data_IF_287945551019
#
_entry.id   IF_287945551019
#
_cell.length_a   1.000
_cell.length_b   1.000
_cell.length_c   1.000
_cell.angle_alpha   90.00
_cell.angle_beta   90.00
_cell.angle_gamma   90.00
#
_symmetry.space_group_name_H-M   'P 1'
#
loop_
_entity.id
_entity.type
_entity.pdbx_description
1 polymer ?
#
# COMPACT_ATOMS: atom_id res chain seq x y z
N UNK A 1 29.85 -36.44 -39.58
CA UNK A 1 30.37 -36.49 -38.66
C UNK A 1 30.65 -35.79 -37.86
N UNK A 2 30.25 -35.03 -36.81
CA UNK A 2 30.81 -34.39 -35.85
C UNK A 2 31.58 -34.59 -34.95
N UNK A 3 32.71 -33.74 -34.50
CA UNK A 3 33.75 -34.02 -34.31
C UNK A 3 33.86 -34.27 -32.83
N UNK A 4 34.99 -35.31 -32.46
CA UNK A 4 35.25 -35.65 -30.96
C UNK A 4 34.64 -34.33 -29.92
N UNK A 5 35.28 -33.01 -30.38
CA UNK A 5 35.08 -32.00 -29.34
C UNK A 5 33.88 -31.50 -29.38
N UNK A 6 33.15 -31.56 -30.75
CA UNK A 6 31.57 -31.07 -30.51
C UNK A 6 30.53 -31.75 -29.82
N UNK A 7 30.81 -33.61 -29.64
CA UNK A 7 30.41 -34.44 -29.24
C UNK A 7 30.34 -34.43 -27.76
N UNK A 8 31.92 -34.20 -26.97
CA UNK A 8 31.82 -33.45 -26.03
C UNK A 8 31.11 -32.09 -25.24
N UNK A 9 31.45 -31.11 -25.97
CA UNK A 9 30.25 -29.73 -25.97
C UNK A 9 28.97 -30.05 -25.98
N UNK A 10 28.23 -31.21 -26.58
CA UNK A 10 27.16 -31.28 -26.80
C UNK A 10 26.51 -32.45 -25.16
N UNK A 11 27.33 -33.07 -24.50
CA UNK A 11 27.24 -33.93 -23.90
C UNK A 11 27.84 -33.17 -22.43
N UNK A 12 28.20 -32.11 -22.64
CA UNK A 12 28.82 -30.81 -21.41
C UNK A 12 26.95 -29.86 -21.38
N UNK A 13 26.67 -29.74 -22.04
CA UNK A 13 25.62 -28.60 -22.36
C UNK A 13 24.16 -29.53 -21.90
N UNK A 14 23.99 -30.91 -22.33
CA UNK A 14 23.05 -31.84 -21.84
C UNK A 14 23.26 -31.81 -19.98
N UNK A 15 24.01 -32.29 -19.68
CA UNK A 15 24.38 -32.08 -18.83
C UNK A 15 24.21 -31.12 -17.58
N UNK A 16 24.44 -29.37 -18.34
CA UNK A 16 23.82 -28.40 -17.79
C UNK A 16 23.19 -28.50 -18.03
N UNK A 17 22.37 -28.66 -19.26
CA UNK A 17 20.45 -28.61 -19.17
C UNK A 17 19.59 -29.78 -18.28
N UNK A 18 20.01 -30.94 -18.13
CA UNK A 18 19.32 -31.60 -17.13
C UNK A 18 19.48 -31.43 -15.35
N UNK A 19 20.77 -30.50 -15.76
CA UNK A 19 20.75 -29.82 -13.83
C UNK A 19 19.94 -28.92 -13.51
N UNK A 20 19.47 -27.75 -14.99
CA UNK A 20 18.94 -26.91 -14.27
C UNK A 20 16.99 -27.63 -14.41
N UNK A 21 16.83 -28.49 -15.23
CA UNK A 21 15.79 -28.87 -15.40
C UNK A 21 14.97 -29.79 -13.80
N UNK A 22 16.41 -30.12 -13.86
CA UNK A 22 16.00 -31.29 -12.02
C UNK A 22 15.73 -29.59 -10.90
N UNK A 23 16.72 -28.62 -11.38
CA UNK A 23 16.14 -27.08 -10.28
C UNK A 23 14.91 -26.97 -10.41
N UNK A 24 14.51 -26.34 -11.88
CA UNK A 24 13.27 -25.98 -11.97
C UNK A 24 12.28 -27.21 -11.31
N UNK A 25 12.44 -28.14 -11.72
CA UNK A 25 11.52 -29.49 -11.27
C UNK A 25 11.30 -29.06 -9.34
N UNK A 26 12.62 -28.68 -8.92
CA UNK A 26 12.39 -28.93 -7.46
C UNK A 26 11.83 -27.63 -6.76
N UNK A 27 11.78 -26.47 -8.02
CA UNK A 27 11.39 -25.03 -7.47
C UNK A 27 9.77 -25.44 -7.97
N UNK A 28 9.05 -26.18 -8.64
CA UNK A 28 7.63 -26.18 -8.74
C UNK A 28 7.10 -27.05 -8.03
N UNK A 29 7.77 -27.98 -7.20
CA UNK A 29 6.81 -28.96 -6.53
C UNK A 29 7.27 -27.91 -5.06
N UNK A 30 8.35 -27.16 -4.65
CA UNK A 30 7.96 -26.48 -3.38
C UNK A 30 7.03 -25.30 -4.21
N UNK A 31 7.06 -24.88 -5.28
CA UNK A 31 5.77 -23.72 -5.40
C UNK A 31 4.46 -24.45 -5.24
N UNK A 32 4.40 -25.55 -5.78
CA UNK A 32 2.90 -26.50 -5.81
C UNK A 32 2.89 -26.91 -3.95
N UNK A 33 3.92 -26.61 -2.95
CA UNK A 33 3.96 -27.04 -1.79
C UNK A 33 3.46 -25.87 -1.33
N UNK A 34 3.50 -24.80 -1.39
CA UNK A 34 3.16 -23.34 -0.70
C UNK A 34 1.83 -23.04 -1.76
N UNK A 35 1.29 -23.28 -2.72
CA UNK A 35 -0.30 -23.06 -3.14
C UNK A 35 -0.79 -24.03 -2.42
N UNK A 36 -0.63 -25.13 -2.10
CA UNK A 36 -1.74 -25.98 -1.26
C UNK A 36 -1.60 -25.21 -0.01
N UNK A 37 -0.99 -24.82 0.87
CA UNK A 37 -0.66 -23.81 1.82
C UNK A 37 -2.24 -22.90 1.59
N UNK A 38 -1.99 -22.24 0.24
CA UNK A 38 -2.79 -20.87 0.12
C UNK A 38 -3.94 -21.04 -0.69
N UNK A 39 -4.33 -22.49 -1.21
CA UNK A 39 -5.94 -22.81 -1.50
C UNK A 39 -6.72 -22.53 -0.35
N UNK A 40 -7.62 -21.97 -0.74
CA UNK A 40 -8.44 -22.05 0.53
C UNK A 40 -9.53 -23.64 0.50
N UNK A 41 -8.77 -24.47 0.91
CA UNK A 41 -9.58 -25.66 1.30
C UNK A 41 -11.30 -25.17 1.89
N UNK A 42 -11.79 -25.63 1.10
CA UNK A 42 -13.57 -25.63 0.96
C UNK A 42 -13.76 -25.90 2.94
N UNK A 43 -13.32 -25.12 3.77
CA UNK A 43 -13.89 -24.88 4.75
C UNK A 43 -15.45 -23.84 4.71
N UNK A 44 -16.23 -24.51 4.78
CA UNK A 44 -17.76 -23.93 5.09
C UNK A 44 -17.55 -22.36 5.66
N UNK A 45 -18.02 -21.71 5.11
CA UNK A 45 -17.50 -20.15 5.43
C UNK A 45 -19.00 -19.70 6.59
N UNK A 46 -19.24 -20.34 8.01
CA UNK A 46 -20.04 -19.94 8.41
C UNK A 46 -20.04 -18.81 9.04
N UNK A 47 -20.51 -17.84 8.95
CA UNK A 47 -20.95 -16.18 9.26
C UNK A 47 -20.76 -16.25 10.57
N UNK A 48 -19.98 -15.61 11.33
CA UNK A 48 -19.80 -14.87 12.33
C UNK A 48 -21.48 -13.68 12.61
N UNK A 49 -22.22 -14.55 12.81
CA UNK A 49 -23.18 -13.69 13.61
C UNK A 49 -22.64 -13.12 15.19
N UNK A 50 -22.42 -12.17 15.47
CA UNK A 50 -22.55 -11.66 17.17
C UNK A 50 -23.89 -11.51 17.64
N UNK A 51 -23.69 -12.56 18.59
CA UNK A 51 -25.01 -12.82 19.82
C UNK A 51 -24.26 -13.08 20.96
N UNK A 52 -22.91 -12.39 21.75
CA UNK A 52 -22.80 -12.57 22.88
C UNK A 52 -24.07 -12.70 24.20
N UNK A 53 -24.57 -13.64 24.74
CA UNK A 53 -25.69 -13.51 25.73
C UNK A 53 -26.15 -14.85 25.67
N UNK A 54 -25.31 -16.02 26.78
CA UNK A 54 -26.02 -16.60 27.43
C UNK A 54 -25.44 -16.35 28.54
N UNK A 55 -26.16 -16.90 29.34
CA UNK A 55 -26.68 -16.76 30.69
C UNK A 55 -25.53 -17.12 31.75
N UNK A 56 -24.80 -16.83 32.44
CA UNK A 56 -24.07 -17.75 33.70
C UNK A 56 -25.39 -17.96 34.95
N UNK A 57 -26.29 -18.75 35.09
CA UNK A 57 -26.47 -19.22 36.38
C UNK A 57 -26.72 -20.48 36.39
N UNK A 58 -25.54 -20.58 37.60
CA UNK A 58 -25.62 -22.20 38.59
C UNK A 58 -24.93 -23.55 37.38
N UNK A 59 -23.64 -23.63 38.25
CA UNK A 59 -23.48 -24.86 39.68
C UNK A 59 -22.23 -25.21 39.55
N UNK A 60 -21.37 -24.83 40.53
CA UNK A 60 -20.37 -25.02 41.25
C UNK A 60 -19.11 -26.12 40.43
N UNK A 61 -18.51 -25.02 41.05
CA UNK A 61 -16.57 -25.61 40.62
C UNK A 61 -15.64 -24.82 41.48
N UNK A 62 -15.68 -24.89 42.49
CA UNK A 62 -14.33 -24.92 43.43
C UNK A 62 -13.75 -26.25 43.84
N UNK A 63 -12.97 -26.52 42.53
CA UNK A 63 -11.86 -27.71 43.16
C UNK A 63 -11.70 -28.77 42.30
N UNK A 64 -11.43 -28.49 41.17
CA UNK A 64 -10.88 -29.54 40.30
C UNK A 64 -10.73 -28.92 39.08
N UNK A 65 -8.93 -28.65 39.10
CA UNK A 65 -7.74 -28.70 38.31
C UNK A 65 -7.74 -29.68 37.03
N UNK A 66 -8.85 -29.18 35.80
CA UNK A 66 -9.54 -30.08 34.78
C UNK A 66 -8.00 -29.48 33.60
N UNK A 67 -7.01 -30.78 33.43
CA UNK A 67 -6.38 -30.26 32.33
C UNK A 67 -6.75 -29.28 30.80
N UNK A 68 -5.80 -28.49 30.92
CA UNK A 68 -6.16 -27.41 29.63
C UNK A 68 -6.27 -28.17 28.39
N UNK A 69 -7.23 -27.73 28.28
CA UNK A 69 -7.82 -28.89 26.81
C UNK A 69 -6.95 -28.40 25.47
N UNK A 70 -6.82 -29.04 24.85
CA UNK A 70 -5.59 -28.71 23.86
C UNK A 70 -5.66 -28.18 22.86
N UNK A 71 -6.68 -27.21 22.81
CA UNK A 71 -6.71 -26.12 22.23
C UNK A 71 -6.54 -25.02 22.99
N UNK A 72 -6.76 -25.04 24.25
CA UNK A 72 -6.09 -23.95 25.39
C UNK A 72 -4.57 -23.91 25.55
N UNK A 73 -4.28 -24.99 25.42
CA UNK A 73 -2.57 -25.43 25.41
C UNK A 73 -2.05 -24.93 24.28
N UNK A 74 -2.77 -24.93 22.86
CA UNK A 74 -2.11 -24.60 21.53
C UNK A 74 -2.57 -22.74 21.68
N UNK A 75 -3.46 -22.56 22.38
CA UNK A 75 -3.51 -20.75 22.42
C UNK A 75 -2.28 -20.35 23.68
N UNK A 76 -2.11 -20.87 24.69
CA UNK A 76 -1.44 -20.37 25.51
C UNK A 76 0.10 -20.39 24.97
N UNK A 77 0.54 -21.96 23.95
CA UNK A 77 2.03 -21.75 23.46
C UNK A 77 1.79 -20.53 22.24
N UNK A 78 0.38 -20.58 21.80
CA UNK A 78 1.05 -19.15 21.05
C UNK A 78 0.77 -17.92 21.73
N UNK A 79 0.26 -17.78 22.49
CA UNK A 79 0.69 -16.38 23.83
C UNK A 79 1.91 -16.16 24.33
N UNK A 80 2.79 -17.31 24.45
CA UNK A 80 3.66 -17.32 25.05
C UNK A 80 4.72 -16.14 24.35
N UNK A 81 5.29 -15.31 25.18
CA UNK A 81 6.27 -13.76 25.08
C UNK A 81 7.33 -14.66 24.27
N UNK A 82 7.54 -15.08 22.77
CA UNK A 82 9.10 -15.32 23.20
C UNK A 82 10.44 -13.90 23.28
N UNK A 83 11.53 -14.21 23.48
CA UNK A 83 12.38 -13.02 23.84
C UNK A 83 12.20 -12.31 22.39
N UNK A 84 12.00 -12.91 21.17
CA UNK A 84 12.00 -11.76 19.81
C UNK A 84 10.97 -10.70 19.85
N UNK A 85 9.40 -11.22 20.50
CA UNK A 85 8.66 -10.61 20.92
C UNK A 85 9.21 -9.21 22.03
N UNK A 86 9.51 -9.54 23.14
CA UNK A 86 10.23 -8.46 23.39
C UNK A 86 10.97 -7.16 22.65
N UNK A 87 12.05 -7.68 21.82
CA UNK A 87 13.11 -7.32 21.38
C UNK A 87 12.25 -6.63 20.12
N UNK A 88 11.71 -6.76 19.92
CA UNK A 88 10.24 -6.03 18.65
C UNK A 88 9.63 -5.06 19.35
N UNK A 89 9.16 -5.35 20.22
CA UNK A 89 8.56 -4.49 21.29
C UNK A 89 9.16 -2.95 21.66
N UNK A 90 10.64 -3.37 22.42
CA UNK A 90 11.40 -2.77 22.69
C UNK A 90 11.72 -1.61 21.28
N UNK A 91 12.24 -1.86 20.19
CA UNK A 91 12.31 -1.47 18.93
C UNK A 91 11.48 -0.58 18.55
N UNK A 92 10.29 -1.18 18.56
CA UNK A 92 8.94 -0.45 18.11
C UNK A 92 8.65 0.57 19.41
N UNK A 93 8.77 0.80 20.80
CA UNK A 93 8.87 1.79 21.66
C UNK A 93 10.06 2.85 21.22
N UNK A 94 11.37 2.56 21.01
CA UNK A 94 12.35 2.82 20.45
C UNK A 94 12.41 4.14 19.45
N UNK A 95 11.66 3.70 18.34
CA UNK A 95 10.96 3.91 17.32
C UNK A 95 10.10 5.24 17.14
N UNK A 96 9.27 4.88 18.16
CA UNK A 96 7.74 6.40 18.96
C UNK A 96 8.57 7.05 19.57
N UNK A 97 9.39 6.56 19.98
CA UNK A 97 9.80 7.67 21.41
C UNK A 97 11.11 8.92 20.43
N UNK A 98 11.61 7.88 19.34
CA UNK A 98 12.54 9.31 18.55
C UNK A 98 11.43 9.99 17.68
N UNK A 99 10.61 9.37 17.02
CA UNK A 99 9.27 9.99 16.23
C UNK A 99 9.02 11.07 17.12
N UNK A 100 8.68 10.65 18.30
CA UNK A 100 7.57 11.88 19.21
C UNK A 100 8.68 12.91 19.83
N UNK A 101 9.96 12.87 19.53
CA UNK A 101 10.50 13.90 20.56
C UNK A 101 11.33 14.53 19.62
N UNK A 102 11.16 14.19 17.91
CA UNK A 102 11.64 14.70 16.89
C UNK A 102 10.88 16.26 16.02
N UNK A 103 9.21 15.76 16.55
CA UNK A 103 8.77 16.91 16.37
C UNK A 103 7.96 17.72 17.63
N UNK A 104 8.62 17.28 18.93
CA UNK A 104 8.15 18.28 20.41
C UNK A 104 8.08 19.60 19.91
N UNK A 105 9.04 19.93 19.35
CA UNK A 105 9.65 21.51 19.36
C UNK A 105 9.18 22.33 18.71
N UNK A 106 7.65 22.18 18.36
CA UNK A 106 6.72 22.93 18.06
C UNK A 106 7.28 23.73 16.48
N UNK A 107 9.02 23.96 16.04
CA UNK A 107 9.42 24.45 15.27
C UNK A 107 9.77 23.76 14.09
N UNK A 108 8.50 22.79 13.23
CA UNK A 108 8.97 22.42 12.55
C UNK A 108 8.62 23.20 11.31
N UNK A 109 9.47 23.79 10.83
CA UNK A 109 9.68 24.09 9.75
C UNK A 109 8.46 24.11 8.28
N UNK A 110 7.55 24.38 8.05
CA UNK A 110 6.72 23.47 7.01
C UNK A 110 7.33 24.10 5.93
N UNK A 111 8.26 23.55 4.96
CA UNK A 111 9.07 23.90 3.68
C UNK A 111 7.86 24.54 3.02
N UNK A 112 7.93 25.93 2.68
CA UNK A 112 6.71 26.82 1.57
C UNK A 112 6.68 25.82 0.38
N UNK A 113 5.53 26.01 -0.46
CA UNK A 113 5.27 25.56 -1.78
C UNK A 113 5.81 26.64 -2.74
N UNK A 114 7.17 26.36 -3.17
CA UNK A 114 7.90 26.68 -4.48
C UNK A 114 7.27 26.97 -5.72
N UNK A 115 7.12 28.10 -6.17
CA UNK A 115 6.97 28.14 -7.57
C UNK A 115 7.66 27.48 -8.60
N UNK A 116 7.41 26.20 -9.90
CA UNK A 116 8.12 25.73 -10.32
C UNK A 116 9.28 26.31 -10.80
N UNK A 117 9.62 27.25 -11.13
CA UNK A 117 10.69 28.68 -11.45
C UNK A 117 11.64 28.57 -10.49
N UNK A 118 11.81 28.53 -9.73
CA UNK A 118 12.69 28.60 -8.10
C UNK A 118 12.70 27.62 -7.46
N UNK A 119 12.16 26.16 -7.57
CA UNK A 119 12.60 25.14 -7.52
C UNK A 119 13.66 24.46 -8.69
N UNK A 120 13.29 24.84 -10.07
CA UNK A 120 14.10 24.43 -11.10
C UNK A 120 15.66 25.64 -10.82
N UNK A 121 15.80 27.42 -10.64
CA UNK A 121 17.03 27.48 -9.62
C UNK A 121 17.52 26.77 -8.67
N UNK A 122 16.78 26.13 -7.77
CA UNK A 122 17.62 26.09 -6.81
C UNK A 122 18.23 24.66 -7.02
N UNK A 123 17.34 23.66 -7.71
CA UNK A 123 18.00 22.31 -7.90
C UNK A 123 19.55 22.56 -9.08
N UNK A 124 18.77 23.23 -9.92
CA UNK A 124 20.51 23.80 -10.73
C UNK A 124 21.46 24.22 -10.10
N UNK A 125 20.94 25.43 -8.79
CA UNK A 125 22.05 25.46 -7.83
C UNK A 125 22.91 25.00 -6.94
N UNK A 126 21.92 23.79 -6.81
CA UNK A 126 22.30 22.79 -6.12
C UNK A 126 23.18 21.54 -6.80
N UNK A 127 22.95 21.22 -8.18
CA UNK A 127 23.96 20.54 -8.85
C UNK A 127 25.00 21.25 -8.98
N UNK A 128 25.17 22.83 -9.46
CA UNK A 128 26.22 23.43 -9.47
C UNK A 128 27.43 23.87 -8.44
N UNK A 129 26.76 23.34 -7.05
CA UNK A 129 27.56 23.38 -6.09
C UNK A 129 27.75 22.44 -5.87
N UNK A 130 27.32 20.96 -6.20
CA UNK A 130 27.78 19.88 -6.25
C UNK A 130 29.06 19.23 -7.02
N UNK A 131 28.55 20.07 -8.23
CA UNK A 131 29.84 20.08 -9.04
C UNK A 131 31.30 20.87 -9.06
N UNK A 132 30.70 22.05 -8.41
CA UNK A 132 31.68 22.72 -7.60
C UNK A 132 32.75 22.58 -5.96
N UNK A 133 31.65 21.80 -5.58
CA UNK A 133 32.48 20.84 -4.57
C UNK A 133 33.63 20.03 -4.46
N UNK A 134 35.07 20.71 -3.91
CA UNK A 134 35.73 19.64 -4.58
C UNK A 134 36.05 18.55 -3.70
N UNK A 135 36.40 17.13 -4.40
CA UNK A 135 36.75 16.19 -3.77
C UNK A 135 37.26 16.00 -2.49
N UNK A 136 36.65 15.66 -1.70
CA UNK A 136 37.27 15.12 -0.49
C UNK A 136 38.50 14.93 -0.99
N UNK A 137 39.88 14.78 -0.03
CA UNK A 137 41.33 14.42 -0.24
C UNK A 137 41.84 12.49 -0.65
N UNK A 138 40.77 12.40 -0.27
CA UNK A 138 40.92 10.98 -0.38
C UNK A 138 39.48 10.15 -1.51
N UNK A 139 38.96 10.88 -2.11
CA UNK A 139 37.85 10.88 -3.35
C UNK A 139 38.21 11.20 -4.83
N UNK A 140 39.82 11.15 -5.03
CA UNK A 140 40.31 10.91 -5.91
C UNK A 140 40.74 9.18 -6.02
N UNK A 141 39.60 8.80 -6.65
CA UNK A 141 39.45 7.42 -8.13
C UNK A 141 40.06 7.69 -8.73
N UNK A 142 41.99 8.01 -9.23
CA UNK A 142 42.63 8.18 -9.93
C UNK A 142 41.56 8.17 -11.33
N UNK A 143 41.18 9.15 -12.10
CA UNK A 143 40.34 9.15 -13.49
C UNK A 143 41.30 8.96 -14.81
N UNK A 144 42.43 8.12 -14.19
CA UNK A 144 42.78 7.17 -15.32
C UNK A 144 41.51 6.78 -15.88
N UNK A 145 41.23 7.14 -16.87
CA UNK A 145 40.12 6.45 -17.49
C UNK A 145 40.77 5.23 -17.93
N UNK A 146 39.76 4.23 -17.26
CA UNK A 146 39.65 2.82 -18.00
C UNK A 146 40.01 2.78 -19.36
N UNK A 147 40.47 2.18 -19.74
CA UNK A 147 40.79 2.11 -21.31
C UNK A 147 39.58 1.18 -21.98
N UNK A 148 39.05 2.18 -23.24
CA UNK A 148 37.84 0.76 -23.28
C UNK A 148 38.29 -0.26 -23.75
N UNK A 149 39.29 -0.43 -24.00
CA UNK A 149 39.26 -2.02 -23.87
C UNK A 149 39.33 -2.96 -22.82
N UNK A 150 39.89 -1.99 -21.26
CA UNK A 150 39.83 -2.59 -19.89
C UNK A 150 38.15 -2.65 -19.67
N UNK A 151 37.73 -1.67 -19.90
CA UNK A 151 35.95 -1.43 -19.80
C UNK A 151 35.10 -3.08 -20.83
N UNK A 152 36.00 -3.13 -21.98
CA UNK A 152 35.55 -4.18 -22.71
C UNK A 152 35.98 -5.43 -22.32
N UNK A 153 37.03 -5.54 -21.66
CA UNK A 153 37.98 -7.12 -21.15
C UNK A 153 36.91 -7.04 -19.58
N UNK A 154 36.62 -5.86 -18.77
CA UNK A 154 35.41 -6.48 -17.92
C UNK A 154 34.27 -6.66 -18.46
N UNK A 155 34.06 -6.15 -19.21
CA UNK A 155 32.43 -6.70 -19.83
C UNK A 155 32.53 -7.82 -20.38
N UNK A 156 33.79 -8.78 -21.02
CA UNK A 156 33.83 -9.82 -21.28
C UNK A 156 33.92 -10.75 -20.27
N UNK A 157 34.83 -10.74 -18.83
CA UNK A 157 34.61 -11.51 -18.07
C UNK A 157 33.63 -11.68 -17.52
N UNK A 158 32.92 -10.53 -17.09
CA UNK A 158 31.58 -10.58 -16.73
C UNK A 158 30.49 -11.38 -17.60
N UNK A 159 30.48 -11.40 -18.78
CA UNK A 159 29.61 -12.24 -19.41
C UNK A 159 30.15 -13.87 -19.32
N UNK A 160 31.61 -13.65 -19.53
CA UNK A 160 31.64 -15.31 -19.85
C UNK A 160 31.54 -16.06 -17.94
N UNK A 161 31.06 -15.03 -16.90
CA UNK A 161 31.11 -16.01 -15.79
C UNK A 161 29.76 -16.38 -15.44
N UNK A 162 28.82 -16.31 -16.24
CA UNK A 162 27.28 -16.73 -16.22
C UNK A 162 26.49 -16.39 -15.06
N UNK A 163 27.29 -15.41 -14.21
CA UNK A 163 26.26 -14.42 -13.04
C UNK A 163 25.43 -13.27 -13.13
N UNK A 164 25.03 -13.23 -14.57
CA UNK A 164 24.25 -11.49 -14.53
C UNK A 164 23.13 -12.04 -15.36
N UNK A 165 22.76 -13.34 -15.88
CA UNK A 165 21.33 -13.46 -16.86
C UNK A 165 20.45 -12.82 -15.72
N UNK A 166 20.10 -13.38 -14.78
CA UNK A 166 19.01 -12.36 -13.40
C UNK A 166 19.31 -10.37 -13.71
N UNK A 167 20.34 -10.25 -14.00
CA UNK A 167 20.39 -8.72 -13.89
C UNK A 167 19.95 -8.19 -15.65
N UNK A 168 20.00 -9.06 -16.76
CA UNK A 168 19.78 -8.41 -18.13
C UNK A 168 18.54 -8.84 -17.77
N UNK A 169 17.87 -9.79 -17.60
CA UNK A 169 16.52 -9.54 -17.15
C UNK A 169 15.85 -8.46 -16.34
N UNK A 170 16.64 -8.21 -15.48
CA UNK A 170 15.99 -7.14 -15.17
C UNK A 170 15.60 -5.44 -15.61
N UNK A 171 17.21 -5.98 -16.38
CA UNK A 171 17.72 -4.39 -17.64
C UNK A 171 16.55 -4.35 -18.36
N UNK A 172 16.30 -5.73 -19.29
CA UNK A 172 15.66 -5.74 -20.10
C UNK A 172 14.21 -5.67 -19.62
N UNK A 173 13.57 -5.99 -18.65
CA UNK A 173 12.05 -5.97 -18.45
C UNK A 173 12.19 -4.00 -18.09
N UNK A 174 13.43 -3.35 -17.51
CA UNK A 174 12.82 -1.74 -17.09
C UNK A 174 12.81 -1.38 -18.82
N UNK A 175 13.51 -1.70 -19.64
CA UNK A 175 13.21 -1.28 -20.86
C UNK A 175 12.43 -1.33 -21.19
N UNK A 176 11.57 -2.74 -21.50
CA UNK A 176 10.16 -2.64 -22.14
C UNK A 176 8.93 -1.75 -21.45
N UNK A 177 9.16 -2.21 -20.07
CA UNK A 177 8.70 -0.86 -19.58
C UNK A 177 8.29 0.32 -19.50
N UNK A 178 9.61 1.00 -20.49
CA UNK A 178 9.86 2.13 -20.70
C UNK A 178 9.24 2.45 -22.24
N UNK A 179 9.57 1.53 -23.19
CA UNK A 179 9.34 1.54 -23.72
C UNK A 179 7.26 1.33 -24.35
N UNK A 180 7.14 -0.01 -23.39
CA UNK A 180 5.28 0.00 -23.32
C UNK A 180 5.07 1.53 -23.14
N UNK A 181 5.71 2.08 -21.84
CA UNK A 181 4.89 3.54 -21.35
C UNK A 181 4.86 4.56 -22.62
N UNK A 182 6.03 4.68 -23.55
CA UNK A 182 6.50 5.53 -24.33
C UNK A 182 5.35 5.11 -25.31
N UNK A 183 4.75 3.99 -26.09
CA UNK A 183 4.22 3.81 -27.03
C UNK A 183 2.40 4.03 -26.36
N UNK A 184 2.23 3.81 -24.82
CA UNK A 184 0.88 3.92 -24.88
C UNK A 184 1.17 5.68 -24.44
N UNK A 185 1.40 6.18 -24.39
CA UNK A 185 1.48 7.98 -24.14
C UNK A 185 1.31 8.50 -25.79
N UNK A 186 2.12 7.83 -26.39
CA UNK A 186 1.99 7.89 -28.44
C UNK A 186 0.88 7.33 -28.31
N UNK A 187 0.19 7.04 -28.35
CA UNK A 187 -1.23 6.35 -28.40
C UNK A 187 -2.28 7.13 -28.00
N UNK A 188 -1.98 8.13 -26.72
CA UNK A 188 -2.74 8.33 -26.28
C UNK A 188 -2.80 9.92 -26.42
N UNK A 189 -1.70 10.30 -27.31
CA UNK A 189 -1.52 11.58 -27.76
C UNK A 189 -2.29 11.87 -29.65
N UNK A 190 -2.18 10.35 -30.04
CA UNK A 190 -2.59 10.57 -31.35
C UNK A 190 -4.10 10.18 -30.65
N UNK A 191 -4.97 9.60 -29.99
CA UNK A 191 -6.36 9.64 -30.07
C UNK A 191 -7.00 10.55 -29.66
N UNK A 192 -5.89 12.06 -28.93
CA UNK A 192 -6.45 12.74 -27.93
C UNK A 192 -6.86 14.02 -29.57
N UNK A 193 -6.08 13.72 -30.36
CA UNK A 193 -4.99 14.81 -31.83
C UNK A 193 -7.11 14.17 -32.65
N UNK A 194 -7.18 12.95 -33.06
CA UNK A 194 -8.49 12.15 -33.36
C UNK A 194 -9.55 12.67 -32.73
N UNK A 195 -9.49 13.09 -31.74
CA UNK A 195 -10.63 13.62 -30.91
C UNK A 195 -11.11 12.44 -30.17
N UNK A 196 -10.29 11.51 -30.07
CA UNK A 196 -11.11 10.31 -29.53
C UNK A 196 -10.24 9.74 -28.11
N UNK A 197 -10.39 8.72 -27.58
CA UNK A 197 -9.74 8.74 -25.81
C UNK A 197 -9.03 7.09 -26.34
N UNK A 198 -8.04 6.90 -25.75
CA UNK A 198 -7.58 5.56 -25.73
C UNK A 198 -8.29 4.80 -24.84
N UNK A 199 -9.06 4.02 -24.75
CA UNK A 199 -10.31 2.91 -24.61
C UNK A 199 -9.73 1.35 -24.27
N UNK A 200 -8.72 1.01 -23.51
CA UNK A 200 -8.44 -0.54 -23.22
C UNK A 200 -9.34 -1.08 -23.25
N UNK A 201 -10.26 -1.39 -23.71
CA UNK A 201 -11.14 -2.72 -23.37
C UNK A 201 -10.72 -3.89 -23.36
N UNK A 202 -10.65 -4.25 -21.67
CA UNK A 202 -9.96 -5.17 -21.93
C UNK A 202 -11.61 -6.39 -22.03
N UNK A 203 -11.59 -6.80 -23.24
CA UNK A 203 -12.71 -8.19 -23.08
C UNK A 203 -12.29 -9.17 -21.86
N UNK A 204 -13.14 -8.95 -21.71
CA UNK A 204 -13.03 -9.86 -20.23
C UNK A 204 -14.13 -11.05 -20.86
N UNK A 205 -13.81 -11.93 -21.75
CA UNK A 205 -14.85 -12.96 -22.54
C UNK A 205 -14.77 -13.95 -21.35
N UNK A 206 -16.06 -13.85 -20.72
CA UNK A 206 -16.45 -15.45 -20.14
C UNK A 206 -16.04 -16.56 -20.50
N UNK A 207 -15.72 -17.73 -19.47
CA UNK A 207 -15.60 -19.11 -19.64
C UNK A 207 -16.23 -19.85 -21.38
N UNK A 208 -17.50 -19.20 -21.34
CA UNK A 208 -18.20 -19.70 -22.09
C UNK A 208 -18.01 -19.12 -23.68
N UNK A 209 -17.12 -18.38 -23.55
CA UNK A 209 -16.50 -17.72 -24.97
C UNK A 209 -17.02 -16.83 -25.75
N UNK A 210 -18.27 -16.65 -24.81
CA UNK A 210 -19.52 -15.23 -25.76
C UNK A 210 -19.25 -13.98 -24.59
N UNK A 211 -19.48 -12.97 -25.04
CA UNK A 211 -19.57 -11.48 -25.24
C UNK A 211 -20.62 -11.29 -24.35
N UNK A 212 -20.49 -10.75 -23.33
CA UNK A 212 -21.97 -10.38 -22.37
C UNK A 212 -22.31 -9.34 -22.42
N UNK A 213 -23.41 -8.99 -22.02
CA UNK A 213 -23.80 -7.54 -22.65
C UNK A 213 -23.41 -6.86 -21.70
N UNK A 214 -23.30 -5.30 -21.59
CA UNK A 214 -22.64 -4.29 -20.74
C UNK A 214 -23.60 -3.41 -19.96
N UNK A 215 -23.47 -3.99 -19.14
CA UNK A 215 -24.27 -2.70 -17.72
C UNK A 215 -24.49 -1.59 -18.35
N UNK A 216 -24.37 -0.59 -19.39
CA UNK A 216 -24.90 0.73 -19.89
C UNK A 216 -26.41 0.09 -20.81
N UNK A 217 -25.87 -1.09 -21.96
CA UNK A 217 -27.67 -1.41 -22.46
C UNK A 217 -28.26 -2.09 -21.61
N UNK A 218 -27.84 -2.83 -20.67
CA UNK A 218 -28.81 -3.70 -19.82
C UNK A 218 -29.70 -2.68 -18.94
N UNK A 219 -28.84 -1.70 -18.23
CA UNK A 219 -29.96 -1.03 -17.69
C UNK A 219 -30.29 0.70 -18.30
N UNK A 220 -29.81 0.73 -19.41
CA UNK A 220 -30.31 2.08 -20.71
C UNK A 220 -30.59 3.40 -19.94
N UNK A 221 -29.62 3.50 -18.78
CA UNK A 221 -30.17 5.15 -18.15
C UNK A 221 -29.40 6.15 -19.05
N UNK A 222 -29.45 6.03 -19.96
CA UNK A 222 -28.61 7.30 -20.50
C UNK A 222 -27.50 8.62 -19.74
N UNK A 223 -27.93 9.38 -20.66
CA UNK A 223 -27.14 10.37 -19.74
C UNK A 223 -27.72 11.15 -18.15
N UNK A 224 -28.11 10.32 -17.48
CA UNK A 224 -28.47 10.94 -16.31
C UNK A 224 -27.70 12.09 -14.80
N UNK A 225 -27.78 12.88 -15.12
CA UNK A 225 -27.06 14.19 -13.85
C UNK A 225 -26.52 12.91 -12.78
N UNK A 226 -25.47 13.16 -12.16
CA UNK A 226 -24.85 12.65 -10.78
C UNK A 226 -25.81 13.23 -9.41
N UNK A 227 -26.18 11.88 -9.30
CA UNK A 227 -27.29 12.51 -7.88
C UNK A 227 -26.30 11.76 -6.87
N UNK A 228 -26.34 12.45 -5.65
CA UNK A 228 -25.30 12.54 -4.23
C UNK A 228 -25.91 10.71 -3.89
N UNK A 229 -25.06 10.18 -3.01
CA UNK A 229 -25.25 8.87 -2.78
C UNK A 229 -26.54 8.49 -1.15
N UNK A 230 -26.25 9.85 -0.37
CA UNK A 230 -27.37 9.90 0.29
C UNK A 230 -28.97 10.19 -0.41
N UNK A 231 -29.00 10.66 -1.98
CA UNK A 231 -30.47 10.64 -1.55
C UNK A 231 -30.72 9.58 -2.62
N UNK A 232 -30.05 8.07 -2.74
CA UNK A 232 -30.20 6.80 -3.09
C UNK A 232 -31.26 6.41 -1.66
N UNK A 233 -31.20 6.82 -0.40
CA UNK A 233 -31.77 6.23 0.55
C UNK A 233 -32.81 7.49 1.23
N UNK A 234 -33.90 7.77 0.87
CA UNK A 234 -34.84 8.74 1.53
C UNK A 234 -34.74 8.16 3.02
N UNK A 235 -34.49 7.49 3.85
CA UNK A 235 -34.57 7.82 5.59
C UNK A 235 -32.93 8.03 5.95
N UNK A 236 -32.09 8.00 4.52
CA UNK A 236 -30.24 8.48 5.30
C UNK A 236 -30.40 10.12 4.77
N UNK A 237 -31.48 10.55 3.88
CA UNK A 237 -31.27 11.85 3.19
C UNK A 237 -32.17 13.19 4.52
N UNK A 238 -33.61 11.80 4.93
CA UNK A 238 -34.15 12.54 6.30
C UNK A 238 -33.20 12.95 7.03
N UNK A 239 -32.62 12.04 7.94
CA UNK A 239 -31.51 12.14 9.00
C UNK A 239 -30.94 12.81 8.92
N UNK A 240 -30.07 13.19 7.64
CA UNK A 240 -28.95 14.07 7.60
C UNK A 240 -29.75 15.75 7.92
N UNK A 241 -30.86 15.70 6.71
CA UNK A 241 -31.27 16.72 6.83
C UNK A 241 -31.38 17.32 8.26
N UNK A 242 -32.29 16.52 9.30
CA UNK A 242 -32.77 16.98 10.54
C UNK A 242 -31.79 16.89 11.40
N UNK A 243 -30.32 16.42 11.37
CA UNK A 243 -28.75 16.66 12.04
C UNK A 243 -28.39 18.20 11.79
N UNK A 244 -28.42 18.71 10.76
CA UNK A 244 -28.23 19.87 9.57
C UNK A 244 -28.96 20.63 10.77
N UNK A 245 -30.13 20.80 9.95
CA UNK A 245 -31.39 21.79 10.49
C UNK A 245 -31.36 22.03 12.37
N UNK A 246 -30.81 20.91 13.27
CA UNK A 246 -30.21 20.44 14.52
C UNK A 246 -29.34 21.72 14.86
N UNK A 247 -28.25 21.60 14.15
CA UNK A 247 -27.15 22.21 14.20
C UNK A 247 -27.36 23.87 13.79
N UNK A 248 -27.75 24.14 13.13
CA UNK A 248 -28.35 25.14 12.73
C UNK A 248 -29.08 26.21 13.59
N UNK A 249 -30.45 25.34 14.21
CA UNK A 249 -31.01 25.63 15.15
C UNK A 249 -30.28 26.19 16.64
N UNK A 250 -29.44 25.66 17.12
CA UNK A 250 -28.46 25.50 18.05
C UNK A 250 -27.14 26.67 17.23
N UNK A 251 -27.13 27.73 16.60
CA UNK A 251 -26.60 28.36 16.06
C UNK A 251 -27.63 29.98 16.04
N UNK A 252 -28.99 29.60 16.06
CA UNK A 252 -29.56 31.01 16.00
C UNK A 252 -30.31 30.98 17.67
N UNK A 253 -30.67 29.74 18.10
CA UNK A 253 -30.99 30.13 19.64
C UNK A 253 -30.29 29.29 20.29
N UNK A 254 -29.87 29.59 21.79
CA UNK A 254 -30.03 28.68 23.26
C UNK A 254 -30.75 27.94 22.72
N UNK A 255 -29.99 26.33 22.59
CA UNK A 255 -31.44 25.07 22.95
C UNK A 255 -30.56 24.45 24.10
N UNK A 256 -31.26 23.99 25.11
CA UNK A 256 -30.89 23.28 26.32
C UNK A 256 -30.37 22.00 25.98
N UNK A 257 -29.32 21.77 26.24
CA UNK A 257 -28.50 20.81 26.26
C UNK A 257 -28.43 19.54 27.18
N UNK A 258 -29.25 19.37 28.40
CA UNK A 258 -29.09 18.82 29.18
C UNK A 258 -28.46 19.29 30.59
N UNK A 259 -27.81 20.58 30.87
CA UNK A 259 -27.90 20.74 32.24
C UNK A 259 -26.41 20.94 32.37
N UNK A 260 -25.74 21.07 33.67
CA UNK A 260 -24.60 21.35 33.91
C UNK A 260 -24.49 19.74 33.87
N UNK A 261 -23.33 20.05 33.38
CA UNK A 261 -22.17 18.47 33.63
C UNK A 261 -21.78 17.93 34.47
N UNK A 262 -21.88 16.21 34.29
CA UNK A 262 -20.87 15.95 35.67
C UNK A 262 -19.61 16.79 35.55
N UNK A 263 -19.58 16.96 37.07
CA UNK A 263 -18.62 17.84 37.37
C UNK A 263 -18.82 19.05 38.06
N UNK A 264 -20.21 19.53 38.22
CA UNK A 264 -20.08 21.00 38.42
C UNK A 264 -20.09 22.19 37.11
N UNK A 265 -20.32 23.55 38.09
CA UNK A 265 -20.34 25.04 37.23
C UNK A 265 -18.70 25.05 36.65
N UNK A 266 -18.07 24.82 36.00
CA UNK A 266 -16.95 25.22 35.19
C UNK A 266 -16.97 26.76 34.71
N UNK A 267 -18.12 27.65 35.04
CA UNK A 267 -18.14 29.00 34.63
C UNK A 267 -18.49 29.06 32.90
N UNK A 268 -18.95 29.96 32.40
CA UNK A 268 -19.24 30.42 31.02
C UNK A 268 -18.23 30.03 29.83
N UNK A 269 -18.19 28.33 29.40
CA UNK A 269 -17.17 27.83 28.51
C UNK A 269 -16.66 29.24 27.13
N UNK A 270 -17.99 29.62 26.92
CA UNK A 270 -17.70 30.32 25.51
C UNK A 270 -17.65 32.31 26.16
N UNK A 271 -17.24 32.51 27.31
CA UNK A 271 -17.49 33.73 27.55
C UNK A 271 -18.33 34.42 27.90
N UNK A 272 -18.43 35.50 28.60
CA UNK A 272 -19.38 36.24 28.92
C UNK A 272 -19.38 37.95 28.40
N UNK A 273 -20.27 38.76 27.31
CA UNK A 273 -20.11 39.75 26.72
C UNK A 273 -21.05 40.45 27.78
N UNK A 274 -20.66 41.76 28.03
CA UNK A 274 -21.11 42.44 29.33
C UNK A 274 -22.32 43.49 28.59
N UNK A 275 -21.93 44.03 27.47
CA UNK A 275 -23.10 44.65 26.98
C UNK A 275 -23.84 44.38 25.80
N UNK A 276 -24.22 42.92 25.82
CA UNK A 276 -25.13 42.58 25.39
C UNK A 276 -26.35 41.96 25.86
N UNK A 277 -27.38 42.69 25.92
CA UNK A 277 -28.68 42.26 26.71
C UNK A 277 -29.48 41.78 25.28
N UNK A 278 -29.84 40.79 25.44
CA UNK A 278 -30.65 39.66 24.59
C UNK A 278 -32.37 39.41 24.80
N UNK A 279 -32.81 40.72 26.33
CA UNK A 279 -34.95 40.68 26.80
C UNK A 279 -35.28 40.43 25.15
N UNK A 280 -36.28 40.66 25.63
CA UNK A 280 -37.35 40.68 24.70
C UNK A 280 -38.28 42.42 25.54
N UNK A 281 -38.40 43.48 24.42
CA UNK A 281 -38.71 44.58 25.13
C UNK A 281 -39.81 44.66 25.10
N UNK A 282 -40.78 44.99 25.95
CA UNK A 282 -42.65 44.70 26.29
C UNK A 282 -42.87 46.33 25.26
#
# INVERSE_FOLDING_TARGET
MASRAQKHAEAAQAAIDARKAERMARTEAGLADLDALVAPGAASRKTKSATNGMSRDDASDIGEEAPLTAREAADKAQRKKSLRFYTSQIAQKANKRGASGRNAGGDEDVPHRERLRDRQARLNAEAEKRGKRRPDIGADLGGESADEEEVHQAQQIRAEAGGNEYYDLVATRAAKKKTDKAALAEAQQQAALQGGRVVVEEERVGADGKRKISYLIEKNKGLTPHRKKEVRNPRVKKRKKYEEKKKKLGSMKAVWKGGEGRGGYGGELTGIKGGLVKSTKL
#
